data_IF_711066133962
#
_entry.id   IF_711066133962
#
_cell.length_a   1.000
_cell.length_b   1.000
_cell.length_c   1.000
_cell.angle_alpha   90.00
_cell.angle_beta   90.00
_cell.angle_gamma   90.00
#
_symmetry.space_group_name_H-M   'P 1'
#
loop_
_entity.id
_entity.type
_entity.pdbx_description
1 polymer ?
#
# COMPACT_ATOMS: atom_id res chain seq x y z
N UNK A 1 4.87 -10.87 2.98
CA UNK A 1 6.70 -10.36 2.87
C UNK A 1 7.17 -10.26 1.48
N UNK A 2 7.07 -11.41 0.93
CA UNK A 2 7.44 -11.86 -0.50
C UNK A 2 6.70 -10.69 -1.36
N UNK A 3 5.82 -10.70 -1.65
CA UNK A 3 5.24 -9.70 -2.57
C UNK A 3 5.81 -8.35 -2.32
N UNK A 4 5.69 -7.48 -0.91
CA UNK A 4 6.31 -6.71 -0.56
C UNK A 4 7.65 -6.14 -1.29
N UNK A 5 9.04 -7.39 -0.66
CA UNK A 5 9.94 -7.43 -1.24
C UNK A 5 10.05 -7.37 -2.98
N UNK A 6 9.13 -7.78 -3.73
CA UNK A 6 8.96 -7.97 -5.21
C UNK A 6 8.97 -6.57 -5.69
N UNK A 7 7.35 -5.82 -4.75
CA UNK A 7 7.30 -4.69 -4.90
C UNK A 7 8.63 -3.86 -4.79
N UNK A 8 9.19 -3.48 -4.24
CA UNK A 8 10.10 -2.51 -3.84
C UNK A 8 11.13 -3.01 -5.26
N UNK A 9 11.57 -3.89 -5.12
CA UNK A 9 12.47 -4.18 -6.44
C UNK A 9 12.10 -3.92 -7.60
N UNK A 10 11.00 -4.63 -8.39
CA UNK A 10 9.95 -3.60 -9.23
C UNK A 10 9.59 -2.02 -9.91
N UNK A 11 8.96 -1.79 -8.44
CA UNK A 11 8.93 -0.23 -8.60
C UNK A 11 10.07 0.50 -8.43
N UNK A 12 11.68 0.24 -8.40
CA UNK A 12 12.77 0.92 -7.50
C UNK A 12 12.30 1.93 -6.56
N UNK A 13 11.88 1.47 -5.78
CA UNK A 13 11.26 2.22 -4.54
C UNK A 13 12.41 2.66 -4.00
N UNK A 14 12.50 4.29 -3.12
CA UNK A 14 13.49 4.52 -2.75
C UNK A 14 13.30 5.63 -1.77
N UNK A 15 11.86 5.81 -1.70
CA UNK A 15 11.00 6.39 0.14
C UNK A 15 9.85 4.90 -0.01
N UNK A 16 10.02 4.53 1.28
CA UNK A 16 9.23 4.11 1.61
C UNK A 16 8.67 4.00 3.36
N UNK A 17 7.43 3.52 3.14
CA UNK A 17 7.07 3.97 4.64
C UNK A 17 6.18 2.40 4.93
N UNK A 18 6.43 2.06 6.17
CA UNK A 18 5.85 1.25 6.71
C UNK A 18 5.01 1.72 8.17
N UNK A 19 3.59 1.37 8.36
CA UNK A 19 2.97 1.62 9.23
C UNK A 19 2.54 0.27 10.25
N UNK A 20 1.76 0.75 11.12
CA UNK A 20 1.18 -0.75 12.00
C UNK A 20 2.79 -1.38 12.97
N UNK A 21 3.69 -2.31 12.18
CA UNK A 21 4.37 -3.38 12.63
C UNK A 21 5.47 -2.81 13.05
N UNK A 22 6.10 -2.84 13.87
CA UNK A 22 7.69 -2.40 13.91
C UNK A 22 8.42 -3.27 13.73
N UNK A 23 8.52 -4.49 13.76
CA UNK A 23 9.25 -5.68 13.55
C UNK A 23 9.60 -5.96 12.03
N UNK A 24 8.74 -5.33 11.23
CA UNK A 24 8.56 -5.60 9.75
C UNK A 24 9.90 -4.04 9.09
N UNK A 25 9.20 -2.99 9.67
CA UNK A 25 10.25 -1.76 9.82
C UNK A 25 11.79 -2.32 10.35
N UNK A 26 11.86 -2.94 11.04
CA UNK A 26 13.29 -3.20 11.44
C UNK A 26 13.68 -3.78 10.76
N UNK A 27 13.29 -5.47 10.15
CA UNK A 27 13.80 -6.07 9.09
C UNK A 27 14.11 -6.04 7.71
N UNK A 28 12.80 -4.66 7.14
CA UNK A 28 12.90 -4.13 5.86
C UNK A 28 14.03 -3.34 6.08
N UNK A 29 14.34 -2.16 7.08
CA UNK A 29 15.60 -1.24 7.33
C UNK A 29 17.16 -2.69 7.19
N UNK A 30 17.07 -3.75 7.61
CA UNK A 30 18.30 -4.48 7.67
C UNK A 30 18.15 -5.04 6.45
N UNK A 31 17.51 -5.82 5.31
CA UNK A 31 17.34 -6.30 4.50
C UNK A 31 17.61 -5.46 2.94
N UNK A 32 17.13 -4.03 3.40
CA UNK A 32 17.01 -2.74 2.58
C UNK A 32 17.44 -1.63 3.11
N UNK A 33 18.77 -1.45 3.39
CA UNK A 33 19.71 -0.44 3.79
C UNK A 33 19.24 0.94 2.64
N UNK A 34 18.86 0.93 1.71
CA UNK A 34 18.73 1.80 0.63
C UNK A 34 17.46 2.77 0.06
N UNK A 35 16.36 2.32 0.78
CA UNK A 35 15.07 3.39 0.72
C UNK A 35 15.49 4.53 2.16
N UNK A 36 15.32 5.30 1.56
CA UNK A 36 14.97 6.51 2.70
C UNK A 36 13.76 6.43 3.13
N UNK A 37 13.69 6.38 4.46
CA UNK A 37 12.43 6.65 5.60
C UNK A 37 12.36 8.08 6.01
N UNK A 38 12.17 8.75 4.81
CA UNK A 38 12.44 10.29 5.04
C UNK A 38 11.20 11.15 4.97
N UNK A 39 11.07 12.17 4.87
CA UNK A 39 9.30 12.83 5.69
C UNK A 39 9.24 13.45 3.67
N UNK A 40 9.28 12.46 2.58
CA UNK A 40 9.34 13.31 1.70
C UNK A 40 7.94 12.54 1.11
N UNK A 41 7.80 13.03 -0.22
CA UNK A 41 6.68 12.02 -1.49
C UNK A 41 7.21 10.38 -1.08
N UNK A 42 6.19 9.50 -0.79
CA UNK A 42 6.43 8.14 -0.58
C UNK A 42 6.25 7.45 -2.08
N UNK A 43 6.99 6.40 -2.59
CA UNK A 43 6.71 5.33 -3.44
C UNK A 43 6.39 4.25 -3.50
N UNK A 44 6.64 4.00 -1.99
CA UNK A 44 5.59 2.90 -1.39
C UNK A 44 5.37 3.01 -0.15
N UNK A 45 4.16 2.84 0.40
CA UNK A 45 4.07 2.72 1.30
C UNK A 45 2.83 1.10 1.75
N UNK A 46 3.65 0.43 2.70
CA UNK A 46 3.03 -0.64 3.38
C UNK A 46 2.33 -0.61 4.80
N UNK A 47 0.89 -0.71 4.61
CA UNK A 47 0.20 -1.43 6.07
C UNK A 47 0.45 -2.85 6.23
N UNK A 48 0.91 -3.26 7.65
CA UNK A 48 0.50 -4.47 8.61
C UNK A 48 -1.08 -5.52 7.76
N UNK A 49 -1.57 -4.56 8.24
CA UNK A 49 -3.40 -4.62 8.05
C UNK A 49 -4.14 -3.48 7.54
N UNK A 50 -5.37 -3.79 7.08
CA UNK A 50 -5.90 -2.39 6.66
C UNK A 50 -6.20 -1.57 7.65
N UNK A 51 -6.11 -0.52 7.47
CA UNK A 51 -6.37 0.61 8.47
C UNK A 51 -8.16 0.69 8.59
N UNK A 52 -8.13 1.48 10.19
CA UNK A 52 -9.94 2.11 10.10
C UNK A 52 -9.70 3.49 9.27
N UNK A 53 -8.94 4.07 9.25
CA UNK A 53 -9.29 5.32 8.52
C UNK A 53 -9.37 5.16 7.03
N UNK A 54 -10.30 6.18 6.43
CA UNK A 54 -10.58 5.95 5.19
C UNK A 54 -9.30 6.54 4.46
N UNK A 55 -9.25 6.61 3.18
CA UNK A 55 -8.23 7.13 2.37
C UNK A 55 -7.84 8.64 2.67
N UNK A 56 -8.98 8.95 2.60
CA UNK A 56 -8.61 10.86 3.02
C UNK A 56 -8.24 11.00 4.18
N UNK A 57 -8.06 10.45 5.51
CA UNK A 57 -7.76 10.71 6.12
C UNK A 57 -6.31 10.24 6.83
N UNK A 58 -6.10 9.46 5.51
CA UNK A 58 -4.83 8.77 5.70
C UNK A 58 -4.10 9.95 5.10
N UNK A 59 -4.32 10.67 3.81
CA UNK A 59 -4.09 11.96 3.29
C UNK A 59 -3.29 13.15 4.42
N UNK A 60 -4.13 13.29 5.47
CA UNK A 60 -3.89 14.45 6.37
C UNK A 60 -2.32 14.32 6.91
N UNK A 61 -1.69 13.09 6.68
CA UNK A 61 -0.32 12.52 7.40
C UNK A 61 1.07 11.76 6.48
N UNK A 62 0.20 11.43 5.56
CA UNK A 62 0.82 10.79 4.33
C UNK A 62 1.01 11.70 3.51
N UNK A 63 2.04 11.74 2.68
CA UNK A 63 2.37 12.39 1.44
C UNK A 63 2.78 11.75 0.61
N UNK A 64 1.88 11.66 -0.64
CA UNK A 64 1.59 10.64 -1.79
C UNK A 64 1.87 11.32 -3.32
N UNK A 65 2.28 10.88 -4.34
CA UNK A 65 2.96 11.45 -5.43
C UNK A 65 1.73 10.31 -6.42
N UNK A 66 1.41 10.77 -7.56
CA UNK A 66 0.73 10.16 -8.94
C UNK A 66 1.28 8.72 -9.17
N UNK A 67 2.55 8.80 -8.33
CA UNK A 67 3.11 6.81 -9.00
C UNK A 67 3.41 6.38 -7.69
N UNK A 68 2.48 6.68 -6.33
CA UNK A 68 2.82 5.95 -5.37
C UNK A 68 1.84 4.53 -5.19
N UNK A 69 2.22 4.12 -4.64
CA UNK A 69 1.52 2.17 -4.40
C UNK A 69 1.50 2.17 -2.89
N UNK A 70 0.16 2.11 -2.74
CA UNK A 70 0.14 1.63 -1.31
C UNK A 70 -0.31 -0.07 -1.16
N UNK A 71 0.34 -0.73 -0.63
CA UNK A 71 -0.21 -2.28 0.06
C UNK A 71 -0.46 -2.41 0.96
N UNK A 72 -1.53 -2.76 0.86
CA UNK A 72 -2.54 -3.22 2.57
C UNK A 72 -2.21 -5.08 2.81
N UNK A 73 -1.33 -5.83 3.71
CA UNK A 73 -1.35 -7.08 3.62
C UNK A 73 -2.84 -7.40 4.69
N UNK A 74 -2.97 -8.64 4.58
CA UNK A 74 -4.27 -9.51 5.20
C UNK A 74 -5.48 -8.81 4.79
N UNK A 75 -5.45 -8.23 3.48
CA UNK A 75 -7.34 -7.58 2.91
C UNK A 75 -8.16 -8.80 3.31
N UNK A 76 -8.33 -10.20 3.10
CA UNK A 76 -8.69 -11.35 3.63
C UNK A 76 -8.58 -11.82 5.02
N UNK A 77 -8.37 -11.25 5.89
CA UNK A 77 -7.77 -12.05 7.02
C UNK A 77 -9.16 -12.36 8.38
N UNK A 78 -10.09 -11.04 7.58
CA UNK A 78 -11.15 -11.42 8.46
C UNK A 78 -12.02 -10.53 7.59
N UNK A 79 -13.17 -10.74 7.81
CA UNK A 79 -14.88 -10.15 6.92
C UNK A 79 -14.50 -8.69 7.14
N UNK A 80 -14.09 -8.26 8.42
CA UNK A 80 -14.01 -7.00 8.80
C UNK A 80 -13.01 -5.99 7.85
N UNK A 81 -11.02 -6.39 7.96
CA UNK A 81 -10.31 -6.35 6.57
C UNK A 81 -10.63 -6.09 5.96
N UNK A 82 -11.75 -7.50 5.07
CA UNK A 82 -12.78 -7.41 3.53
C UNK A 82 -13.26 -6.17 3.26
N UNK A 83 -14.07 -5.62 4.43
CA UNK A 83 -14.96 -4.10 4.53
C UNK A 83 -14.01 -3.11 4.46
N UNK A 84 -13.28 -2.85 5.10
CA UNK A 84 -12.15 -1.59 5.12
C UNK A 84 -11.17 -1.60 3.78
N UNK A 85 -10.83 -3.02 3.44
CA UNK A 85 -10.17 -3.20 1.99
C UNK A 85 -11.51 -2.12 0.97
N UNK A 86 -12.98 -3.35 0.31
CA UNK A 86 -14.05 -3.01 0.01
C UNK A 86 -13.94 -1.20 -0.10
N UNK A 87 -14.01 -0.61 1.29
CA UNK A 87 -14.00 1.06 1.62
C UNK A 87 -12.98 1.71 0.28
N UNK A 88 -11.95 1.45 0.37
CA UNK A 88 -10.59 2.03 -0.27
C UNK A 88 -10.80 1.50 -1.44
N UNK A 89 -11.08 0.12 -2.03
CA UNK A 89 -11.89 0.17 -3.42
C UNK A 89 -12.67 0.96 -4.00
N UNK A 90 -13.34 1.58 -3.36
CA UNK A 90 -14.91 2.32 -3.63
C UNK A 90 -14.45 4.06 -3.40
N UNK A 91 -13.43 4.39 -2.79
CA UNK A 91 -12.94 5.72 -2.94
C UNK A 91 -12.70 6.04 -4.20
N UNK A 92 -12.87 7.20 -4.44
CA UNK A 92 -12.49 7.68 -5.75
C UNK A 92 -11.74 8.44 -6.48
N UNK A 93 -10.86 8.76 -5.37
CA UNK A 93 -9.47 9.04 -5.35
C UNK A 93 -8.24 7.95 -6.35
N UNK A 94 -9.33 6.34 -5.41
CA UNK A 94 -8.30 5.34 -5.89
C UNK A 94 -8.63 4.86 -7.15
N UNK A 95 -7.42 5.50 -8.05
CA UNK A 95 -8.32 4.88 -9.88
C UNK A 95 -7.68 3.66 -10.08
N UNK A 96 -6.80 2.76 -9.09
CA UNK A 96 -6.47 0.89 -9.55
C UNK A 96 -6.59 0.62 -8.69
N UNK A 97 -7.21 -0.27 -8.05
CA UNK A 97 -6.78 -1.75 -6.99
C UNK A 97 -7.24 -2.78 -7.31
N UNK A 98 -5.81 -3.63 -7.33
CA UNK A 98 -5.76 -5.17 -6.94
C UNK A 98 -5.79 -5.35 -5.72
N UNK A 99 -6.42 -6.99 -6.05
CA UNK A 99 -6.89 -7.79 -5.03
C UNK A 99 -6.11 -9.24 -5.46
N UNK A 100 -5.13 -9.58 -4.90
CA UNK A 100 -3.68 -10.46 -4.68
C UNK A 100 -4.39 -11.59 -3.62
N UNK A 101 -5.37 -11.58 -3.49
CA UNK A 101 -5.83 -12.47 -2.18
C UNK A 101 -5.48 -12.42 -1.08
N UNK A 102 -4.20 -12.49 -0.78
CA UNK A 102 -3.25 -12.23 0.34
C UNK A 102 -3.14 -10.70 1.33
N UNK A 103 -2.97 -9.82 0.24
CA UNK A 103 -3.04 -8.15 -0.37
C UNK A 103 -4.04 -7.41 -1.07
N UNK A 104 -3.96 -6.31 -0.99
CA UNK A 104 -4.37 -5.52 -1.88
C UNK A 104 -3.44 -4.16 -2.16
N UNK A 105 -3.23 -3.96 -3.56
CA UNK A 105 -2.68 -3.01 -3.75
C UNK A 105 -3.55 -1.67 -4.41
N UNK A 106 -3.44 -0.32 -4.02
CA UNK A 106 -3.69 0.76 -4.92
C UNK A 106 -2.86 1.65 -5.12
N UNK A 107 -3.31 2.10 -6.77
CA UNK A 107 -2.64 3.87 -7.31
C UNK A 107 -3.17 4.50 -7.75
N UNK A 108 -2.85 5.76 -7.54
CA UNK A 108 -3.48 7.00 -7.18
C UNK A 108 -2.66 7.80 -8.41
N UNK A 109 -2.99 7.21 -9.82
CA UNK A 109 -3.26 7.19 -11.07
C UNK A 109 -3.81 8.17 -11.91
N UNK A 110 -3.61 9.64 -11.60
CA UNK A 110 -4.97 10.30 -12.24
C UNK A 110 -5.81 10.60 -13.26
N UNK A 111 -4.40 10.24 -14.40
CA UNK A 111 -4.44 9.63 -15.90
C UNK A 111 -5.37 8.53 -16.09
N UNK A 112 -5.62 7.50 -15.58
CA UNK A 112 -6.30 6.06 -15.64
C UNK A 112 -8.08 5.93 -15.30
N UNK A 113 -8.10 5.36 -15.98
CA UNK A 113 -9.82 5.32 -15.51
C UNK A 113 -9.83 4.28 -14.24
N UNK A 114 -11.23 4.52 -13.45
CA UNK A 114 -10.90 3.40 -12.35
C UNK A 114 -11.15 1.91 -12.42
N UNK A 115 -10.65 1.36 -11.52
CA UNK A 115 -9.95 -0.45 -12.21
C UNK A 115 -10.24 -1.24 -11.03
N UNK A 116 -11.08 -2.24 -10.88
CA UNK A 116 -10.21 -3.29 -9.89
C UNK A 116 -10.10 -4.61 -10.48
N UNK A 117 -9.19 -4.76 -9.98
CA UNK A 117 -8.81 -6.16 -10.05
C UNK A 117 -8.27 -7.41 -9.41
N UNK A 118 -8.84 -8.79 -10.07
CA UNK A 118 -8.80 -9.98 -9.30
C UNK A 118 -7.87 -10.37 -9.54
N UNK A 119 -6.63 -10.94 -8.95
CA UNK A 119 -5.38 -11.74 -9.17
C UNK A 119 -5.46 -12.98 -8.07
N UNK A 120 -5.39 -13.86 -8.40
CA UNK A 120 -4.82 -15.09 -7.85
C UNK A 120 -3.76 -15.39 -8.57
N UNK A 121 -2.31 -15.49 -7.61
CA UNK A 121 -1.38 -15.91 -7.30
C UNK A 121 -0.46 -16.91 -6.71
#
# INVERSE_FOLDING_TARGET
>A
MDVLLKSLAYFKVRSLEILGNSEIKAEMKKRYPEPSFSKDLKDLIYFDSVPNESFTELLDYIQIHNDTVILFNRIHSSSSEFEKWSRFVEDEKITVSIDLFHCGMVFIRREQAKQHFYIRI
#
